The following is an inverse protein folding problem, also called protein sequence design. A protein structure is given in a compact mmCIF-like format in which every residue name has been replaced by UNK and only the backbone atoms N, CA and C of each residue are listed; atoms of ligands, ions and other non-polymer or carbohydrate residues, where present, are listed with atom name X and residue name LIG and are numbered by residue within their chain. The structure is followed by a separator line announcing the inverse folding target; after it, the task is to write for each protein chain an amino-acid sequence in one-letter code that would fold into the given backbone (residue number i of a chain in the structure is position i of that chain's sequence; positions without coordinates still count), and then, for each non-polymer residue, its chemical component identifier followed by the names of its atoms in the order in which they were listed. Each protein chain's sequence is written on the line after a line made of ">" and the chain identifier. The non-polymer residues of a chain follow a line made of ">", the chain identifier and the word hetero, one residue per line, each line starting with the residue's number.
data_IF_884567317106
#
_entry.id   IF_884567317106
#
_cell.length_a   1.000
_cell.length_b   1.000
_cell.length_c   1.000
_cell.angle_alpha   90.00
_cell.angle_beta   90.00
_cell.angle_gamma   90.00
#
_symmetry.space_group_name_H-M   'P 1'
#
loop_
_entity.id
_entity.type
_entity.pdbx_description
1 polymer ?
#
# COMPACT_ATOMS: atom_id res chain seq x y z
N UNK A 1 -12.09 -6.97 -0.99
CA UNK A 1 -10.59 -6.30 -0.77
C UNK A 1 -9.73 -6.86 -1.07
N UNK A 2 -8.60 -6.07 -1.86
CA UNK A 2 -7.36 -6.76 -2.14
C UNK A 2 -6.09 -6.25 -1.15
N UNK A 3 -5.44 -6.64 -0.44
CA UNK A 3 -4.72 -6.45 0.71
C UNK A 3 -3.22 -6.92 0.35
N UNK A 4 -2.50 -6.17 0.28
CA UNK A 4 -0.74 -6.33 0.26
C UNK A 4 0.26 -6.29 1.52
N UNK A 5 1.29 -6.98 1.44
CA UNK A 5 2.13 -7.25 2.86
C UNK A 5 2.11 -5.75 4.02
N UNK A 6 2.59 -4.66 3.09
CA UNK A 6 2.82 -3.73 3.45
C UNK A 6 2.05 -2.06 2.51
N UNK A 7 0.84 -2.69 2.52
CA UNK A 7 0.24 -1.70 1.62
C UNK A 7 -0.85 -1.52 1.90
N UNK A 8 -1.65 -0.11 1.93
CA UNK A 8 -3.24 -0.07 2.19
C UNK A 8 -4.44 -1.15 1.65
N UNK A 9 -5.13 -1.37 2.46
CA UNK A 9 -5.67 -2.55 1.67
C UNK A 9 -7.06 -1.48 0.67
N UNK A 10 -6.95 -2.65 -0.28
CA UNK A 10 -8.66 -1.64 -1.76
C UNK A 10 -9.57 -2.11 -1.19
N UNK A 11 -10.62 -1.58 -0.97
CA UNK A 11 -11.97 -1.69 -1.24
C UNK A 11 -12.42 -2.33 -2.61
N UNK A 12 -13.04 -2.49 -3.47
CA UNK A 12 -14.06 -2.27 -4.45
C UNK A 12 -15.27 -1.32 -4.43
N UNK A 13 -14.53 0.26 -5.46
CA UNK A 13 -15.70 1.04 -4.86
C UNK A 13 -17.45 0.82 -5.07
N UNK A 14 -18.10 0.46 -5.69
CA UNK A 14 -19.12 -1.03 -5.70
C UNK A 14 -19.27 -2.21 -5.20
N UNK A 15 -19.91 -2.61 -4.43
CA UNK A 15 -20.34 -3.85 -4.03
C UNK A 15 -20.17 -4.88 -5.46
N UNK A 16 -19.59 -5.90 -5.32
CA UNK A 16 -19.07 -6.82 -6.47
C UNK A 16 -20.00 -8.21 -6.07
N UNK A 17 -20.86 -8.62 -7.05
CA UNK A 17 -21.15 -9.93 -6.83
C UNK A 17 -20.58 -10.99 -7.35
N UNK A 18 -20.45 -12.52 -6.15
CA UNK A 18 -19.82 -13.65 -6.83
C UNK A 18 -21.03 -14.65 -7.24
N UNK A 19 -20.74 -14.90 -8.68
CA UNK A 19 -21.56 -16.40 -8.56
C UNK A 19 -20.25 -17.47 -9.05
N UNK A 20 -19.39 -17.35 -9.12
CA UNK A 20 -17.74 -18.00 -9.70
C UNK A 20 -16.34 -16.82 -9.53
N UNK A 21 -15.64 -16.87 -10.31
CA UNK A 21 -14.08 -16.52 -9.88
C UNK A 21 -15.00 -14.97 -10.42
N UNK A 22 -14.01 -13.92 -9.15
CA UNK A 22 -14.23 -12.71 -9.81
C UNK A 22 -12.99 -12.27 -10.31
N UNK A 23 -13.33 -11.52 -11.48
CA UNK A 23 -12.63 -10.65 -12.50
C UNK A 23 -13.10 -9.42 -12.31
N UNK A 24 -12.32 -8.44 -11.10
CA UNK A 24 -12.11 -7.13 -10.80
C UNK A 24 -10.59 -6.60 -10.32
N UNK A 25 -10.68 -5.64 -11.49
CA UNK A 25 -9.28 -4.71 -11.78
C UNK A 25 -9.11 -3.60 -11.30
N UNK A 26 -8.30 -3.39 -9.97
CA UNK A 26 -8.08 -2.03 -9.10
C UNK A 26 -7.16 -1.10 -10.11
N UNK A 27 -6.58 -1.83 -10.82
CA UNK A 27 -5.23 -0.76 -11.82
C UNK A 27 -5.77 -0.26 -12.74
N UNK A 28 -6.55 -0.03 -13.43
CA UNK A 28 -7.22 0.56 -14.37
C UNK A 28 -7.83 1.79 -14.48
N UNK A 29 -8.44 2.01 -13.30
CA UNK A 29 -8.71 3.56 -12.74
C UNK A 29 -8.98 3.83 -11.37
N UNK A 30 -8.54 5.24 -11.33
CA UNK A 30 -9.21 5.61 -9.45
C UNK A 30 -10.29 5.07 -9.17
N UNK A 31 -11.46 5.42 -9.94
CA UNK A 31 -12.48 4.63 -9.32
C UNK A 31 -12.84 3.37 -9.02
N UNK A 32 -11.50 2.61 -9.22
CA UNK A 32 -11.93 1.28 -9.39
C UNK A 32 -12.02 1.09 -7.81
N UNK A 33 -11.50 1.90 -7.16
CA UNK A 33 -11.35 1.49 -5.30
C UNK A 33 -11.84 2.63 -4.67
N UNK A 34 -12.63 2.32 -3.47
CA UNK A 34 -13.20 3.06 -2.89
C UNK A 34 -12.93 4.12 -2.76
N UNK A 35 -13.81 5.13 -2.47
CA UNK A 35 -12.84 6.85 -2.60
C UNK A 35 -12.19 7.02 -3.34
N UNK A 36 -11.73 6.71 -4.13
CA UNK A 36 -10.89 6.63 -4.84
C UNK A 36 -9.08 6.38 -4.22
N UNK A 37 -9.56 5.90 -3.32
CA UNK A 37 -8.06 5.21 -2.14
C UNK A 37 -6.51 4.55 -3.09
N UNK A 38 -5.78 5.18 -4.08
CA UNK A 38 -5.36 4.91 -4.77
C UNK A 38 -4.26 5.72 -5.56
N UNK A 39 -3.24 5.43 -6.04
CA UNK A 39 -2.18 6.63 -6.58
C UNK A 39 -1.84 6.59 -8.32
N UNK A 40 -2.37 7.14 -9.05
CA UNK A 40 -1.58 6.50 -10.37
C UNK A 40 0.01 7.04 -10.50
N UNK A 41 0.40 5.53 -10.82
CA UNK A 41 2.03 5.47 -10.66
C UNK A 41 2.56 5.22 -12.71
N UNK A 42 1.61 5.39 -13.18
CA UNK A 42 1.50 5.95 -14.83
C UNK A 42 0.21 5.92 -15.29
N UNK A 43 0.41 6.81 -16.95
CA UNK A 43 -0.82 6.75 -17.33
C UNK A 43 -1.52 6.14 -17.58
N UNK A 44 -2.79 5.59 -16.73
CA UNK A 44 -3.61 4.88 -16.60
C UNK A 44 -3.88 3.59 -16.20
N UNK A 45 -2.35 3.66 -15.38
CA UNK A 45 -2.37 2.42 -14.31
C UNK A 45 -2.15 3.23 -12.63
N UNK A 46 -3.08 2.25 -12.15
CA UNK A 46 -2.88 2.97 -10.22
C UNK A 46 -2.73 1.30 -9.65
N UNK A 47 -1.99 1.90 -8.12
CA UNK A 47 -1.34 0.66 -7.58
C UNK A 47 -2.05 1.75 -6.06
N UNK A 48 -2.62 0.65 -5.05
CA UNK A 48 -2.33 0.59 -3.39
C UNK A 48 -1.08 1.60 -2.96
N UNK A 49 -0.98 2.51 -1.73
CA UNK A 49 -0.53 3.50 -1.36
C UNK A 49 0.73 2.03 -0.28
N UNK A 50 1.81 2.52 -0.29
CA UNK A 50 2.43 1.48 0.60
C UNK A 50 2.88 2.49 2.20
N UNK A 51 3.13 1.61 2.65
CA UNK A 51 4.16 2.12 3.89
C UNK A 51 3.05 1.87 5.77
N UNK A 52 2.12 0.98 5.67
CA UNK A 52 0.84 0.69 6.07
C UNK A 52 1.82 -0.78 6.47
N UNK A 53 3.20 -0.71 7.71
CA UNK A 53 3.77 -1.79 8.15
C UNK A 53 3.21 -2.39 8.74
N UNK A 54 2.36 -2.19 9.85
CA UNK A 54 1.87 -2.89 10.90
C UNK A 54 0.64 -3.65 10.54
N UNK A 55 -0.25 -3.11 9.61
CA UNK A 55 -1.08 -3.76 9.02
C UNK A 55 -2.33 -3.37 9.46
N UNK A 56 -2.30 -2.03 10.48
CA UNK A 56 -3.10 -1.47 10.96
C UNK A 56 -4.81 -0.69 9.86
N UNK A 57 -4.30 -0.41 8.78
CA UNK A 57 -5.26 0.49 7.70
C UNK A 57 -4.12 2.16 7.87
N UNK A 58 -3.36 2.42 8.30
CA UNK A 58 -3.05 4.12 8.80
C UNK A 58 -1.66 3.82 8.12
N UNK A 59 -0.83 5.03 7.13
CA UNK A 59 0.31 5.17 7.08
C UNK A 59 0.49 5.92 8.58
N UNK A 60 1.23 5.47 9.56
CA UNK A 60 1.22 6.10 10.34
C UNK A 60 2.71 6.43 11.20
N UNK A 61 2.85 7.48 12.07
CA UNK A 61 4.47 6.86 13.14
C UNK A 61 4.51 5.13 13.88
N UNK A 62 3.76 4.80 13.90
CA UNK A 62 3.71 3.39 14.29
C UNK A 62 4.79 2.64 13.49
N UNK A 63 4.38 2.39 12.34
CA UNK A 63 4.82 1.98 11.03
C UNK A 63 6.33 1.90 10.80
N UNK A 64 7.24 3.49 11.23
CA UNK A 64 8.29 4.00 10.95
C UNK A 64 9.64 2.83 12.12
N UNK A 65 8.87 2.23 13.28
CA UNK A 65 9.71 1.42 13.66
C UNK A 65 10.24 0.28 13.14
N UNK A 66 9.28 -0.42 12.25
CA UNK A 66 9.51 -1.62 11.90
C UNK A 66 10.27 -1.64 10.38
N UNK A 67 10.33 0.05 9.85
CA UNK A 67 11.87 0.23 8.78
C UNK A 67 12.77 0.72 9.44
N UNK A 68 13.18 1.59 10.80
CA UNK A 68 13.92 1.63 11.29
C UNK A 68 14.56 0.23 11.35
N UNK A 69 14.07 -0.58 12.46
CA UNK A 69 14.85 -1.85 12.70
C UNK A 69 15.17 -2.45 11.62
N UNK A 70 14.78 -2.49 10.29
CA UNK A 70 15.43 -3.02 9.03
C UNK A 70 16.45 -2.87 8.58
N UNK A 71 16.02 -1.14 8.45
CA UNK A 71 17.15 -0.67 8.16
C UNK A 71 18.46 -0.95 8.45
N UNK A 72 18.35 -0.62 9.54
CA UNK A 72 19.69 -0.59 10.86
C UNK A 72 20.14 -1.95 10.42
N UNK A 73 19.17 -2.85 10.25
CA UNK A 73 20.00 -4.17 10.41
C UNK A 73 20.31 -4.71 8.42
N UNK A 74 20.38 -3.53 7.51
CA UNK A 74 20.46 -4.22 6.46
C UNK A 74 20.12 -5.00 5.96
N UNK A 75 18.61 -4.85 6.25
CA UNK A 75 17.66 -6.26 5.72
C UNK A 75 17.57 -6.11 4.10
N UNK A 76 17.12 -7.08 3.10
CA UNK A 76 17.30 -7.84 2.23
C UNK A 76 16.42 -8.98 2.50
N UNK A 77 15.81 -8.81 1.26
CA UNK A 77 14.84 -9.90 0.70
C UNK A 77 13.17 -9.50 0.67
N UNK A 78 12.37 -10.58 1.07
CA UNK A 78 11.17 -10.05 1.39
C UNK A 78 11.08 -10.15 2.77
N UNK A 79 10.81 -8.36 2.68
CA UNK A 79 10.77 -7.80 3.97
C UNK A 79 9.37 -6.79 3.90
N UNK A 80 8.75 -6.59 5.14
CA UNK A 80 7.80 -5.53 5.28
C UNK A 80 8.13 -4.26 4.72
N UNK A 81 9.09 -3.83 5.51
CA UNK A 81 9.95 -2.60 4.99
C UNK A 81 10.68 -1.77 3.85
N UNK A 82 10.94 -2.85 3.10
CA UNK A 82 10.76 -3.20 1.56
C UNK A 82 9.89 -2.65 0.67
N UNK A 83 9.72 -1.42 0.59
CA UNK A 83 8.29 -0.35 0.33
C UNK A 83 8.69 0.21 -1.34
N UNK A 84 9.87 -0.21 -1.64
CA UNK A 84 9.88 0.15 -3.14
C UNK A 84 9.82 -0.75 -3.74
N UNK A 85 10.18 -2.27 -3.30
CA UNK A 85 10.35 -3.77 -4.23
C UNK A 85 11.44 -4.04 -4.65
N UNK A 86 12.54 -3.09 -4.70
CA UNK A 86 13.54 -3.44 -4.76
C UNK A 86 14.43 -4.92 -4.17
N UNK A 87 13.73 -4.99 -3.02
CA UNK A 87 14.50 -6.42 -2.18
C UNK A 87 15.57 -5.95 -1.05
N UNK A 88 15.92 -4.65 -1.13
CA UNK A 88 16.64 -3.86 0.02
C UNK A 88 15.65 -3.29 1.18
N UNK A 89 15.86 -3.20 2.30
CA UNK A 89 15.46 -2.25 3.35
C UNK A 89 16.70 -1.19 2.97
N UNK A 90 16.56 0.11 2.87
CA UNK A 90 17.26 1.08 2.85
C UNK A 90 16.36 2.31 2.85
N UNK A 91 17.13 3.73 2.50
CA UNK A 91 16.33 5.24 2.95
C UNK A 91 15.37 5.61 1.53
N UNK A 92 15.83 4.68 0.43
CA UNK A 92 15.12 4.95 -0.65
C UNK A 92 13.55 4.79 -0.23
N UNK A 93 13.54 3.18 0.60
CA UNK A 93 12.02 3.10 1.22
C UNK A 93 11.31 4.03 2.05
N UNK A 94 12.21 4.73 2.76
CA UNK A 94 11.65 6.15 3.49
C UNK A 94 10.85 7.08 2.54
N UNK A 95 11.08 7.02 1.74
CA UNK A 95 10.57 8.22 1.27
C UNK A 95 9.05 8.09 0.34
N UNK A 96 8.49 7.00 0.56
CA UNK A 96 7.13 6.27 0.20
C UNK A 96 6.79 6.43 1.69
N UNK A 97 6.87 5.86 2.93
CA UNK A 97 6.36 6.20 4.02
C UNK A 97 6.45 7.57 4.23
N UNK A 98 7.40 8.33 4.28
CA UNK A 98 6.95 9.72 4.29
C UNK A 98 6.15 10.50 3.64
N UNK A 99 6.22 10.08 2.85
CA UNK A 99 5.11 10.85 1.44
C UNK A 99 3.98 10.51 1.93
N UNK A 100 3.35 9.50 2.25
CA UNK A 100 2.32 9.20 2.96
C UNK A 100 1.65 9.53 3.81
N UNK A 101 2.76 8.96 5.19
CA UNK A 101 2.25 9.85 6.23
C UNK A 101 1.90 11.30 6.22
N UNK A 102 2.67 11.76 5.55
CA UNK A 102 2.56 13.34 5.34
C UNK A 102 1.04 13.47 4.77
N UNK A 103 0.50 12.96 4.04
CA UNK A 103 -0.80 12.89 3.42
C UNK A 103 -2.27 12.09 3.78
N UNK A 104 -1.36 11.47 5.20
CA UNK A 104 -2.71 10.99 5.85
C UNK A 104 -3.37 10.17 5.05
N UNK A 105 -2.67 8.84 4.44
CA UNK A 105 -2.78 8.29 3.49
C UNK A 105 -3.48 6.61 5.02
N UNK A 106 -4.89 6.51 4.69
CA UNK A 106 -5.63 5.66 5.30
C UNK A 106 -6.41 4.69 4.73
N UNK A 107 -7.01 3.97 5.32
CA UNK A 107 -7.82 2.80 4.75
C UNK A 107 -9.39 3.60 4.27
N UNK A 108 -9.96 3.47 2.92
CA UNK A 108 -11.27 3.52 2.58
C UNK A 108 -12.05 2.75 2.53
N UNK A 109 -13.36 2.65 3.23
CA UNK A 109 -13.87 1.12 3.28
C UNK A 109 -15.49 1.45 3.39
N UNK A 110 -16.37 0.53 2.59
CA UNK A 110 -17.86 1.20 2.64
C UNK A 110 -18.50 0.87 4.23
#
# INVERSE_FOLDING_TARGET
>A
MVKGRNSIPLWSASPQSFASNLTYNFSTAANQAYGNNQVMIAPGKYASFSGDLNADGIVDGMDFQFWETDNNNFANGYRTADLNGDGIVDGLDYQFWEQNNNAFIGESKP
#
